data_IF_788088633468
#
_entry.id   IF_788088633468
#
_cell.length_a   1.000
_cell.length_b   1.000
_cell.length_c   1.000
_cell.angle_alpha   90.00
_cell.angle_beta   90.00
_cell.angle_gamma   90.00
#
_symmetry.space_group_name_H-M   'P 1'
#
loop_
_entity.id
_entity.type
_entity.pdbx_description
1 polymer ?
#
# COMPACT_ATOMS: atom_id res chain seq x y z
N UNK A 1 -20.94 15.35 -0.79
CA UNK A 1 -20.05 14.95 0.13
C UNK A 1 -20.66 12.90 0.01
N UNK A 2 -19.79 11.95 -0.47
CA UNK A 2 -20.21 10.79 -0.38
C UNK A 2 -20.35 10.37 0.66
N UNK A 3 -22.07 8.93 1.23
CA UNK A 3 -22.45 8.68 2.16
C UNK A 3 -21.99 7.31 1.86
N UNK A 4 -21.35 6.25 2.99
CA UNK A 4 -21.57 5.27 2.75
C UNK A 4 -22.70 3.87 3.08
N UNK A 5 -23.13 3.31 1.82
CA UNK A 5 -24.23 2.81 2.08
C UNK A 5 -23.73 1.21 2.35
N UNK A 6 -24.76 0.24 2.51
CA UNK A 6 -25.28 -0.71 2.94
C UNK A 6 -25.22 -1.81 1.66
N UNK A 7 -24.01 -1.86 0.51
CA UNK A 7 -23.90 -2.30 -0.35
C UNK A 7 -21.88 -2.85 -0.36
N UNK A 8 -21.72 -3.64 -1.10
CA UNK A 8 -20.32 -4.09 -1.74
C UNK A 8 -19.66 -3.08 -2.15
N UNK A 9 -18.43 -2.95 -1.67
CA UNK A 9 -17.72 -1.77 -2.67
C UNK A 9 -16.32 -2.72 -3.24
N UNK A 10 -15.83 -2.51 -3.97
CA UNK A 10 -14.34 -2.91 -4.93
C UNK A 10 -13.23 -1.95 -4.65
N UNK A 11 -12.22 -2.15 -4.87
CA UNK A 11 -11.02 -1.70 -4.42
C UNK A 11 -10.57 -1.19 -5.63
N UNK A 12 -10.13 0.15 -6.41
CA UNK A 12 -9.70 0.33 -7.71
C UNK A 12 -8.23 0.06 -7.95
N UNK A 13 -7.03 -0.90 -8.65
CA UNK A 13 -6.11 -1.18 -8.57
C UNK A 13 -5.45 -0.13 -9.90
N UNK A 14 -6.09 0.67 -10.48
CA UNK A 14 -5.17 1.44 -11.60
C UNK A 14 -4.74 2.63 -11.13
N UNK A 15 -3.50 2.66 -11.33
CA UNK A 15 -2.43 3.98 -10.49
C UNK A 15 -2.87 5.37 -11.09
N UNK A 16 -3.26 5.67 -11.94
CA UNK A 16 -3.74 6.97 -12.86
C UNK A 16 -4.85 7.16 -12.55
N UNK A 17 -5.98 6.24 -11.83
CA UNK A 17 -7.32 6.22 -11.48
C UNK A 17 -7.88 6.93 -10.72
N UNK A 18 -8.25 7.85 -10.15
CA UNK A 18 -8.80 8.51 -8.84
C UNK A 18 -9.60 8.15 -7.94
N UNK A 19 -10.31 6.79 -9.13
CA UNK A 19 -11.13 6.12 -7.86
C UNK A 19 -10.50 5.46 -6.93
N UNK A 20 -10.70 5.18 -5.94
CA UNK A 20 -10.35 4.31 -4.72
C UNK A 20 -11.34 2.97 -4.40
N UNK A 21 -12.92 3.47 -4.38
CA UNK A 21 -13.32 2.42 -4.02
C UNK A 21 -14.83 2.98 -4.75
N UNK A 22 -15.66 1.63 -5.58
CA UNK A 22 -16.90 1.89 -5.96
C UNK A 22 -17.79 0.45 -5.75
N UNK A 23 -18.84 1.18 -5.78
CA UNK A 23 -19.91 -0.19 -5.26
C UNK A 23 -20.47 -0.75 -6.75
N UNK A 24 -21.27 -1.63 -6.11
CA UNK A 24 -22.30 -2.27 -6.82
C UNK A 24 -23.18 -1.30 -7.03
N UNK A 25 -23.87 -0.40 -6.88
CA UNK A 25 -24.50 0.48 -6.86
C UNK A 25 -24.77 1.72 -5.92
N UNK A 26 -24.78 3.05 -6.73
CA UNK A 26 -24.18 4.12 -5.89
C UNK A 26 -22.96 4.98 -6.20
N UNK A 27 -22.59 5.67 -5.71
CA UNK A 27 -21.37 6.76 -5.90
C UNK A 27 -19.87 6.04 -5.42
N UNK A 28 -19.03 6.30 -6.34
CA UNK A 28 -17.59 5.70 -5.98
C UNK A 28 -17.22 7.12 -4.84
N UNK A 29 -16.07 6.92 -4.00
CA UNK A 29 -15.29 7.04 -3.40
C UNK A 29 -13.78 7.55 -4.47
N UNK A 30 -13.35 8.60 -4.14
CA UNK A 30 -12.34 8.89 -5.11
C UNK A 30 -10.59 9.15 -3.82
N UNK A 31 -9.86 9.47 -4.31
CA UNK A 31 -8.59 10.16 -3.32
C UNK A 31 -9.17 10.84 -2.53
N UNK A 32 -9.61 11.93 -2.98
CA UNK A 32 -9.95 13.49 -2.10
C UNK A 32 -10.63 13.43 -1.32
N UNK A 33 -11.56 11.97 -1.22
CA UNK A 33 -12.69 12.12 0.05
C UNK A 33 -12.08 11.12 0.74
N UNK A 34 -10.97 10.39 0.95
CA UNK A 34 -10.11 9.46 2.01
C UNK A 34 -9.07 10.44 3.04
N UNK A 35 -9.55 10.10 3.97
CA UNK A 35 -8.68 10.91 5.02
C UNK A 35 -6.73 9.99 5.22
N UNK A 36 -6.60 9.11 4.05
CA UNK A 36 -5.17 8.69 3.96
C UNK A 36 -4.76 8.60 2.72
N UNK A 37 -3.55 8.88 2.23
CA UNK A 37 -2.92 8.71 0.70
C UNK A 37 -2.94 7.59 0.43
N UNK A 38 -3.62 7.05 -0.98
CA UNK A 38 -3.51 5.93 -1.09
C UNK A 38 -2.34 5.37 -2.38
N UNK A 39 -1.08 4.61 -1.76
CA UNK A 39 -0.02 4.52 -2.33
C UNK A 39 -0.03 4.09 -3.77
N UNK A 40 -1.01 3.52 -4.09
CA UNK A 40 -0.63 3.31 -5.57
C UNK A 40 -1.14 4.19 -6.45
N UNK A 41 -2.05 5.13 -6.07
CA UNK A 41 -1.89 6.12 -6.73
C UNK A 41 -1.38 7.75 -6.34
N UNK A 42 -0.14 7.41 -5.68
CA UNK A 42 0.49 8.41 -5.77
C UNK A 42 2.12 8.07 -6.40
N UNK A 43 2.34 9.17 -6.54
CA UNK A 43 3.74 9.17 -7.75
C UNK A 43 4.74 10.03 -6.62
N UNK A 44 4.08 10.48 -6.15
CA UNK A 44 5.60 11.58 -5.18
C UNK A 44 5.65 11.15 -3.60
N UNK A 45 6.04 11.45 -2.88
CA UNK A 45 6.47 11.11 -1.32
C UNK A 45 5.63 11.85 -0.21
N UNK A 46 5.24 11.52 0.77
CA UNK A 46 5.40 10.10 0.81
C UNK A 46 4.42 9.21 0.48
N UNK A 47 4.41 7.68 -0.05
CA UNK A 47 4.24 6.70 -0.83
C UNK A 47 3.50 6.00 -0.22
N UNK A 48 2.56 5.54 0.71
CA UNK A 48 2.51 4.74 2.05
C UNK A 48 2.38 3.40 1.28
N UNK A 49 2.69 1.87 1.67
CA UNK A 49 2.84 0.86 1.99
C UNK A 49 2.23 0.37 2.79
N UNK A 50 2.71 0.06 3.89
CA UNK A 50 2.14 -0.92 4.97
C UNK A 50 1.85 0.45 5.76
N UNK A 51 0.72 0.29 6.29
CA UNK A 51 -0.58 0.93 6.52
C UNK A 51 -0.55 0.65 8.26
N UNK A 52 -0.29 -0.43 8.91
CA UNK A 52 -0.01 -0.99 9.45
C UNK A 52 1.16 -0.29 10.73
N UNK A 53 2.27 -0.58 9.85
CA UNK A 53 3.76 0.00 10.75
C UNK A 53 4.00 1.25 9.81
N UNK A 54 3.13 2.16 9.31
CA UNK A 54 3.47 3.72 8.87
C UNK A 54 5.20 3.09 7.69
N UNK A 55 5.05 2.15 6.96
CA UNK A 55 6.79 2.19 6.05
C UNK A 55 5.76 2.69 4.68
N UNK A 56 6.99 3.56 4.08
CA UNK A 56 6.68 4.15 2.78
C UNK A 56 7.74 3.60 1.24
N UNK A 57 7.30 3.34 0.76
CA UNK A 57 8.32 2.96 -0.85
C UNK A 57 9.46 3.60 -0.44
N UNK A 58 10.10 4.68 -0.21
CA UNK A 58 11.52 5.16 -0.18
C UNK A 58 12.19 4.59 1.49
N UNK A 59 11.28 4.21 2.33
CA UNK A 59 12.13 4.03 2.97
C UNK A 59 12.05 1.97 2.78
N UNK A 60 11.76 1.61 2.31
CA UNK A 60 11.62 0.28 2.05
C UNK A 60 12.59 0.01 0.97
N UNK A 61 12.95 1.74 0.02
CA UNK A 61 13.98 1.27 -1.05
C UNK A 61 15.72 1.64 -0.50
N UNK A 62 15.61 2.58 0.82
CA UNK A 62 16.55 3.18 1.76
C UNK A 62 17.24 1.84 2.16
N UNK A 63 16.53 1.23 3.15
CA UNK A 63 16.47 -0.34 3.25
C UNK A 63 17.32 -0.91 2.70
N UNK A 64 16.47 -0.95 1.51
CA UNK A 64 17.19 -2.25 0.20
C UNK A 64 19.02 -1.52 -0.27
N UNK A 65 19.05 -0.18 -0.32
CA UNK A 65 20.26 0.12 -0.98
C UNK A 65 21.30 0.45 0.64
N UNK A 66 20.52 0.13 1.78
CA UNK A 66 21.60 0.03 3.02
C UNK A 66 21.77 -0.98 3.47
N UNK A 67 21.20 -2.24 2.99
CA UNK A 67 21.19 -3.57 4.19
C UNK A 67 21.60 -4.75 2.81
N UNK A 68 21.67 -4.40 1.60
CA UNK A 68 21.53 -5.21 0.35
C UNK A 68 20.26 -6.40 0.22
N UNK A 69 19.26 -5.89 1.28
CA UNK A 69 18.29 -6.48 1.68
C UNK A 69 17.21 -6.15 2.37
N UNK A 70 16.22 -6.40 2.27
CA UNK A 70 15.03 -5.59 2.81
C UNK A 70 14.70 -6.04 4.48
N UNK A 71 15.61 -5.31 5.30
CA UNK A 71 14.72 -5.38 6.47
C UNK A 71 13.52 -5.40 7.34
N UNK A 72 12.95 -4.44 6.21
CA UNK A 72 11.56 -3.65 6.85
C UNK A 72 10.50 -5.00 6.37
N UNK A 73 10.85 -5.66 5.08
CA UNK A 73 10.44 -7.02 4.85
C UNK A 73 10.31 -7.93 5.81
N UNK A 74 11.20 -7.99 6.29
CA UNK A 74 11.30 -8.73 7.33
C UNK A 74 10.84 -8.91 8.92
N UNK A 75 10.74 -7.26 9.14
CA UNK A 75 10.09 -6.94 9.96
C UNK A 75 8.17 -7.19 10.07
N UNK A 76 7.90 -6.41 9.14
CA UNK A 76 6.67 -6.87 8.61
C UNK A 76 6.58 -8.20 8.68
N UNK A 77 7.08 -9.31 8.10
CA UNK A 77 6.60 -10.68 8.17
C UNK A 77 6.41 -11.18 9.50
N UNK A 78 7.34 -10.50 10.12
CA UNK A 78 7.62 -11.47 11.94
C UNK A 78 6.01 -10.97 12.21
N UNK A 79 5.88 -9.35 11.93
CA UNK A 79 4.92 -8.75 13.23
C UNK A 79 3.59 -9.12 12.89
N UNK A 80 3.25 -9.39 11.25
CA UNK A 80 2.18 -10.44 10.91
C UNK A 80 2.11 -11.55 11.73
N UNK A 81 2.82 -12.33 11.60
CA UNK A 81 2.61 -13.82 12.43
C UNK A 81 2.66 -13.06 13.38
N UNK A 82 2.65 -12.85 14.72
CA UNK A 82 2.68 -12.88 15.85
C UNK A 82 0.73 -11.95 15.58
N UNK A 83 0.00 -11.69 14.75
CA UNK A 83 -1.26 -11.51 14.57
C UNK A 83 -1.70 -9.75 14.84
N UNK A 84 -0.55 -8.75 15.39
CA UNK A 84 -0.77 -7.65 15.61
C UNK A 84 -1.25 -6.52 14.55
N UNK A 85 -1.37 -7.08 13.17
CA UNK A 85 -1.73 -6.16 12.04
C UNK A 85 -3.45 -6.32 11.66
N UNK A 86 -3.88 -4.70 11.01
CA UNK A 86 -5.42 -5.19 10.71
C UNK A 86 -5.05 -4.72 9.34
N UNK A 87 -4.97 -5.27 8.22
CA UNK A 87 -4.67 -4.85 7.36
C UNK A 87 -5.92 -4.47 6.08
N UNK A 88 -7.17 -5.32 6.53
CA UNK A 88 -8.10 -5.41 6.45
C UNK A 88 -8.99 -3.98 6.53
N UNK A 89 -8.49 -3.52 8.01
CA UNK A 89 -9.18 -2.17 8.51
C UNK A 89 -8.56 -1.08 7.74
N UNK A 90 -6.79 -1.08 7.70
CA UNK A 90 -5.55 -0.23 7.86
C UNK A 90 -5.58 0.29 6.18
N UNK A 91 -5.25 -0.66 5.80
CA UNK A 91 -4.93 -0.51 4.47
C UNK A 91 -6.41 -0.16 3.16
N UNK A 92 -6.42 0.26 2.64
CA UNK A 92 -7.11 0.91 1.78
C UNK A 92 -7.36 -0.33 0.94
N UNK A 93 -6.56 -1.08 0.05
CA UNK A 93 -6.72 -2.09 -0.85
C UNK A 93 -7.07 -3.41 -0.01
N UNK A 94 -7.54 -3.38 1.33
CA UNK A 94 -8.08 -4.30 2.44
C UNK A 94 -6.91 -5.93 2.17
N UNK A 95 -6.27 -5.87 1.97
CA UNK A 95 -4.97 -7.03 1.82
C UNK A 95 -3.77 -6.76 2.38
N UNK A 96 -2.67 -7.77 3.02
CA UNK A 96 -1.68 -7.85 3.21
C UNK A 96 -0.52 -6.68 2.57
N UNK A 97 -0.08 -6.05 3.00
CA UNK A 97 1.33 -5.08 2.25
C UNK A 97 2.39 -5.75 2.05
N UNK A 98 1.92 -7.50 2.64
CA UNK A 98 3.62 -7.90 2.27
C UNK A 98 3.64 -8.09 0.54
N UNK A 99 2.80 -7.96 0.00
CA UNK A 99 2.72 -8.19 -1.54
C UNK A 99 3.20 -7.04 -2.58
N UNK A 100 2.86 -6.14 -2.17
CA UNK A 100 3.83 -4.51 -2.32
C UNK A 100 4.71 -4.35 -1.99
N UNK A 101 5.28 -4.81 -0.84
CA UNK A 101 6.33 -5.18 -0.88
C UNK A 101 7.13 -5.92 -1.52
N UNK A 102 6.98 -6.69 -1.86
CA UNK A 102 8.04 -7.92 -2.38
C UNK A 102 7.61 -7.16 -3.86
N UNK A 103 6.82 -6.96 -4.55
CA UNK A 103 7.11 -5.67 -5.89
C UNK A 103 7.97 -4.70 -5.84
N UNK A 104 8.03 -3.89 -4.72
CA UNK A 104 8.94 -2.65 -4.52
C UNK A 104 10.40 -3.14 -4.67
N UNK A 105 10.79 -4.92 -4.10
CA UNK A 105 11.81 -5.34 -3.67
C UNK A 105 12.82 -5.62 -5.08
N UNK A 106 11.11 -6.29 -5.87
CA UNK A 106 11.49 -6.97 -7.14
C UNK A 106 11.74 -5.81 -7.99
N UNK A 107 11.41 -4.77 -8.26
CA UNK A 107 11.80 -3.61 -8.79
C UNK A 107 13.26 -2.52 -8.74
N UNK A 108 13.12 -3.16 -7.61
CA UNK A 108 14.74 -1.98 -7.01
C UNK A 108 15.68 -3.10 -7.91
N UNK A 109 15.52 -4.83 -7.86
CA UNK A 109 16.71 -5.38 -8.07
C UNK A 109 17.58 -5.16 -9.32
N UNK A 110 16.78 -4.68 -10.50
CA UNK A 110 17.36 -4.72 -11.41
C UNK A 110 18.41 -3.27 -11.88
N UNK A 111 18.96 -2.29 -10.79
CA UNK A 111 19.03 -1.03 -10.24
C UNK A 111 20.34 -1.29 -9.16
N UNK A 112 20.43 -2.63 -8.75
CA UNK A 112 21.22 -3.18 -7.75
C UNK A 112 22.18 -4.01 -8.28
N UNK A 113 22.31 -4.32 -9.69
CA UNK A 113 23.34 -5.61 -10.70
C UNK A 113 24.11 -4.76 -11.21
N UNK A 114 24.13 -3.12 -11.03
CA UNK A 114 25.22 -2.54 -11.78
C UNK A 114 25.80 -2.06 -11.03
N UNK A 115 26.47 -2.03 -9.82
CA UNK A 115 27.48 -1.57 -9.51
C UNK A 115 28.36 -2.64 -8.72
#
# INVERSE_FOLDING_TARGET
MPYIRDVSYFFCPTPDCDVVYFPDAGEAFYTADLKVRVGIKETEPPIPVCYCYGYTRDMIQDDLIQNGRSTIREIIARKTKTGSCQCEIRNPQGSCCLGEVAGIIKDSYPSLSGQ
#
